data_IF_192988143383
#
_entry.id   IF_192988143383
#
_cell.length_a   1.000
_cell.length_b   1.000
_cell.length_c   1.000
_cell.angle_alpha   90.00
_cell.angle_beta   90.00
_cell.angle_gamma   90.00
#
_symmetry.space_group_name_H-M   'P 1'
#
loop_
_entity.id
_entity.type
_entity.pdbx_description
1 polymer ?
#
# COMPACT_ATOMS: atom_id res chain seq x y z
N UNK A 1 -8.00 -31.21 -6.66
CA UNK A 1 -7.82 -30.17 -5.66
C UNK A 1 -7.34 -28.87 -6.32
N UNK A 2 -5.89 -28.77 -6.20
CA UNK A 2 -4.93 -28.24 -6.36
C UNK A 2 -5.29 -27.31 -7.97
N UNK A 3 -5.82 -27.42 -8.56
CA UNK A 3 -6.22 -27.05 -10.36
C UNK A 3 -7.15 -26.35 -9.97
N UNK A 4 -8.02 -26.26 -9.14
CA UNK A 4 -9.29 -25.69 -8.89
C UNK A 4 -8.65 -23.78 -7.70
N UNK A 5 -8.27 -24.68 -6.71
CA UNK A 5 -7.70 -23.48 -5.97
C UNK A 5 -6.83 -22.89 -6.63
N UNK A 6 -5.73 -23.01 -7.65
CA UNK A 6 -5.22 -22.06 -8.51
C UNK A 6 -5.93 -21.41 -9.21
N UNK A 7 -7.40 -21.63 -9.85
CA UNK A 7 -7.98 -21.03 -10.78
C UNK A 7 -8.69 -19.58 -9.82
N UNK A 8 -9.29 -20.50 -8.69
CA UNK A 8 -10.02 -19.60 -8.15
C UNK A 8 -9.14 -17.93 -7.17
N UNK A 9 -7.87 -18.35 -6.68
CA UNK A 9 -7.13 -17.65 -6.42
C UNK A 9 -6.55 -16.54 -7.63
N UNK A 10 -6.12 -16.99 -8.83
CA UNK A 10 -5.89 -16.35 -9.88
C UNK A 10 -7.24 -15.33 -10.25
N UNK A 11 -8.43 -16.00 -10.13
CA UNK A 11 -9.52 -15.20 -10.19
C UNK A 11 -9.65 -14.04 -9.66
N UNK A 12 -9.59 -14.20 -8.02
CA UNK A 12 -9.07 -13.24 -7.30
C UNK A 12 -8.32 -12.42 -7.10
N UNK A 13 -7.06 -12.15 -7.70
CA UNK A 13 -6.19 -11.73 -7.90
C UNK A 13 -6.18 -10.65 -9.05
N UNK A 14 -6.50 -11.43 -9.82
CA UNK A 14 -7.32 -10.38 -10.81
C UNK A 14 -8.74 -9.37 -11.00
N UNK A 15 -9.37 -10.27 -10.04
CA UNK A 15 -10.62 -8.96 -9.35
C UNK A 15 -10.36 -7.73 -8.40
N UNK A 16 -9.19 -8.54 -7.65
CA UNK A 16 -8.35 -7.69 -6.36
C UNK A 16 -7.78 -5.88 -7.34
N UNK A 17 -6.68 -6.78 -8.23
CA UNK A 17 -6.05 -5.93 -8.89
C UNK A 17 -6.94 -4.89 -9.95
N UNK A 18 -7.52 -5.62 -10.27
CA UNK A 18 -8.47 -4.24 -10.93
C UNK A 18 -9.63 -3.55 -10.42
N UNK A 19 -9.81 -3.41 -9.17
CA UNK A 19 -10.44 -2.84 -7.98
C UNK A 19 -9.64 -1.71 -7.22
N UNK A 20 -7.97 -2.02 -7.11
CA UNK A 20 -7.27 -1.81 -6.98
C UNK A 20 -6.59 -0.38 -7.85
N UNK A 21 -6.83 -0.38 -9.25
CA UNK A 21 -6.78 0.54 -10.13
C UNK A 21 -8.11 0.96 -10.35
N UNK A 22 -9.09 0.63 -10.21
CA UNK A 22 -10.49 1.37 -10.67
C UNK A 22 -10.24 2.43 -9.11
N UNK A 23 -9.65 2.19 -7.96
CA UNK A 23 -9.73 2.92 -6.98
C UNK A 23 -8.98 3.81 -6.86
N UNK A 24 -7.47 3.53 -7.38
CA UNK A 24 -6.74 4.42 -7.19
C UNK A 24 -6.64 5.41 -8.23
N UNK A 25 -6.95 5.15 -9.22
CA UNK A 25 -7.92 6.12 -10.50
C UNK A 25 -9.04 7.04 -9.93
N UNK A 26 -10.04 6.40 -9.02
CA UNK A 26 -11.43 7.63 -8.68
C UNK A 26 -10.61 8.84 -8.05
N UNK A 27 -9.14 7.86 -6.60
CA UNK A 27 -8.58 8.84 -6.11
C UNK A 27 -7.62 9.98 -6.50
N UNK A 28 -7.13 9.68 -7.64
CA UNK A 28 -6.61 10.66 -8.58
C UNK A 28 -6.93 11.40 -9.25
N UNK A 29 -8.11 11.23 -9.90
CA UNK A 29 -8.90 12.09 -10.33
C UNK A 29 -9.74 13.16 -8.61
N UNK A 30 -10.10 12.70 -7.85
CA UNK A 30 -10.64 13.30 -7.27
C UNK A 30 -9.15 14.42 -6.81
N UNK A 31 -8.66 14.14 -6.64
CA UNK A 31 -7.32 14.91 -6.32
C UNK A 31 -7.13 16.22 -7.04
N UNK A 32 -7.06 15.49 -8.73
CA UNK A 32 -7.38 16.40 -9.98
C UNK A 32 -8.19 17.86 -9.98
N UNK A 33 -9.50 17.42 -10.01
CA UNK A 33 -10.53 17.58 -10.16
C UNK A 33 -10.69 18.79 -8.87
N UNK A 34 -10.30 18.51 -7.53
CA UNK A 34 -10.33 19.37 -6.76
C UNK A 34 -9.15 20.43 -7.21
N UNK A 35 -7.99 20.20 -7.42
CA UNK A 35 -6.80 21.03 -7.82
C UNK A 35 -6.36 21.11 -6.96
N UNK A 36 -6.45 19.72 -5.77
CA UNK A 36 -5.71 19.53 -5.01
C UNK A 36 -4.00 18.92 -5.18
N UNK A 37 -3.95 18.33 -6.07
CA UNK A 37 -2.53 18.02 -6.39
C UNK A 37 -2.19 17.97 -8.50
N UNK A 38 -1.33 19.10 -8.87
CA UNK A 38 -1.36 19.02 -10.60
C UNK A 38 -0.69 17.31 -10.68
N UNK A 39 -1.21 17.55 -12.31
CA UNK A 39 -0.52 16.56 -12.96
C UNK A 39 0.67 15.36 -13.19
N UNK A 40 1.91 16.48 -12.64
CA UNK A 40 3.52 16.46 -12.63
C UNK A 40 3.61 16.07 -11.53
N UNK A 41 2.76 16.29 -10.20
CA UNK A 41 3.35 15.92 -8.69
C UNK A 41 2.68 14.58 -9.03
N UNK A 42 1.38 13.79 -9.12
CA UNK A 42 0.67 12.71 -9.48
C UNK A 42 1.33 11.88 -10.03
N UNK A 43 1.75 12.21 -11.24
CA UNK A 43 2.76 11.23 -12.19
C UNK A 43 3.99 10.64 -11.33
N UNK A 44 4.77 11.73 -11.27
CA UNK A 44 5.86 11.47 -10.12
C UNK A 44 5.70 10.48 -9.12
N UNK A 45 4.78 10.42 -7.98
CA UNK A 45 3.96 9.58 -7.28
C UNK A 45 3.74 8.64 -7.91
N UNK A 46 3.44 8.21 -8.54
CA UNK A 46 3.17 6.91 -9.55
C UNK A 46 4.39 6.24 -9.84
N UNK A 47 5.38 6.71 -10.08
CA UNK A 47 6.91 6.50 -10.81
C UNK A 47 7.74 6.36 -9.59
N UNK A 48 7.26 6.99 -8.42
CA UNK A 48 8.31 6.46 -7.29
C UNK A 48 7.84 4.93 -6.74
N UNK A 49 6.17 4.60 -6.57
CA UNK A 49 5.58 3.77 -6.13
C UNK A 49 5.81 2.77 -6.93
N UNK A 50 6.05 2.63 -8.53
CA UNK A 50 6.25 1.29 -9.38
C UNK A 50 7.87 1.49 -9.03
N UNK A 51 8.55 2.33 -9.31
CA UNK A 51 10.32 2.03 -9.11
C UNK A 51 10.92 1.60 -7.81
N UNK A 52 9.66 1.71 -7.04
CA UNK A 52 10.01 0.71 -5.33
C UNK A 52 9.94 -0.57 -5.70
N UNK A 53 9.45 -1.04 -6.76
CA UNK A 53 9.29 -2.67 -6.55
C UNK A 53 8.69 -3.22 -5.53
N UNK A 54 8.07 -2.84 -4.25
CA UNK A 54 7.92 -3.60 -3.30
C UNK A 54 6.78 -4.00 -3.48
N UNK A 55 6.65 -5.67 -2.88
CA UNK A 55 5.34 -6.59 -2.63
C UNK A 55 5.49 -6.63 -1.07
N UNK A 56 4.01 -7.19 -0.88
CA UNK A 56 3.90 -7.33 0.22
C UNK A 56 4.32 -9.03 0.11
N UNK A 57 4.48 -9.97 0.98
CA UNK A 57 5.01 -11.36 0.32
C UNK A 57 4.50 -12.02 1.68
N UNK A 58 4.14 -13.41 1.60
CA UNK A 58 3.45 -13.95 3.02
C UNK A 58 4.23 -14.06 4.28
N UNK A 59 5.45 -14.09 4.12
CA UNK A 59 6.16 -13.71 5.48
C UNK A 59 6.05 -12.79 6.06
N UNK A 60 5.60 -11.65 5.73
CA UNK A 60 4.93 -10.53 6.42
C UNK A 60 3.98 -10.71 7.30
N UNK A 61 3.32 -11.43 6.75
CA UNK A 61 1.82 -11.57 7.40
C UNK A 61 1.94 -12.51 8.37
N UNK A 62 2.63 -13.68 7.85
CA UNK A 62 2.81 -14.55 9.05
C UNK A 62 3.35 -14.10 10.43
N UNK A 63 4.37 -13.19 9.94
CA UNK A 63 5.41 -12.90 11.00
C UNK A 63 4.01 -11.55 11.99
N UNK A 64 3.39 -11.06 11.45
CA UNK A 64 1.79 -10.08 11.96
C UNK A 64 1.44 -10.99 12.84
N UNK A 65 0.59 -12.07 12.39
CA UNK A 65 -0.01 -13.13 12.74
C UNK A 65 0.41 -14.30 13.97
N UNK A 66 1.35 -14.25 13.78
CA UNK A 66 2.12 -15.92 14.42
C UNK A 66 3.57 -15.00 15.89
N UNK A 67 4.37 -13.98 15.47
CA UNK A 67 5.03 -13.81 16.99
C UNK A 67 4.49 -13.01 18.33
N UNK A 68 5.16 -13.07 18.99
CA UNK A 68 5.02 -11.74 20.17
C UNK A 68 4.99 -10.43 20.06
N UNK A 69 4.36 -9.41 20.68
CA UNK A 69 4.40 -8.07 20.10
C UNK A 69 5.87 -7.36 19.88
N UNK A 70 6.82 -8.37 19.93
CA UNK A 70 8.67 -8.15 20.17
C UNK A 70 8.83 -7.28 18.76
N UNK A 71 9.08 -6.20 18.32
CA UNK A 71 9.96 -5.52 17.13
C UNK A 71 10.95 -4.94 17.39
N UNK A 72 12.00 -5.67 16.39
CA UNK A 72 13.93 -4.97 17.06
C UNK A 72 13.84 -5.18 18.15
N UNK A 73 13.54 -6.04 19.06
CA UNK A 73 13.43 -6.05 19.92
C UNK A 73 13.08 -5.34 21.62
N UNK A 74 11.89 -4.84 21.15
CA UNK A 74 10.94 -4.18 21.95
C UNK A 74 9.32 -4.30 21.68
N UNK A 75 9.04 -4.99 22.75
CA UNK A 75 8.02 -4.94 23.02
C UNK A 75 6.81 -3.86 22.54
N UNK A 76 5.45 -4.16 21.42
CA UNK A 76 4.88 -3.05 21.19
C UNK A 76 3.29 -3.42 21.95
N UNK A 77 2.53 -2.74 21.64
CA UNK A 77 1.35 -2.55 22.06
C UNK A 77 0.23 -3.43 20.99
N UNK A 78 -1.10 -3.99 21.56
CA UNK A 78 -1.50 -4.96 20.62
C UNK A 78 -1.98 -4.30 19.55
N UNK A 79 -1.94 -5.52 18.39
CA UNK A 79 -1.81 -4.68 16.91
C UNK A 79 -1.01 -3.59 16.04
N UNK A 80 0.09 -3.13 17.19
CA UNK A 80 0.71 -2.22 16.26
C UNK A 80 1.81 -2.30 14.98
N UNK A 81 2.13 -3.90 14.81
CA UNK A 81 3.20 -4.41 14.00
C UNK A 81 3.19 -4.34 12.25
N UNK A 82 1.93 -4.60 12.55
CA UNK A 82 1.03 -3.98 10.85
C UNK A 82 1.08 -2.57 10.65
N UNK A 83 0.26 -1.60 11.57
CA UNK A 83 0.49 -0.47 11.95
C UNK A 83 1.95 0.02 11.17
N UNK A 84 3.04 -0.08 12.04
CA UNK A 84 4.43 0.11 11.98
C UNK A 84 4.61 -0.33 10.70
N UNK A 85 4.29 -1.53 9.81
CA UNK A 85 4.82 -1.47 9.17
C UNK A 85 4.38 -0.89 7.84
N UNK A 86 3.38 -0.72 7.76
CA UNK A 86 2.06 0.69 7.20
C UNK A 86 2.75 1.82 7.59
N UNK A 87 3.57 2.22 8.60
CA UNK A 87 3.75 3.56 8.27
C UNK A 87 5.25 3.36 8.17
N UNK A 88 5.97 2.28 8.26
CA UNK A 88 7.58 2.61 7.73
C UNK A 88 7.35 2.22 6.31
N UNK A 89 6.40 1.88 5.48
CA UNK A 89 6.45 2.19 3.90
C UNK A 89 6.05 3.05 3.34
N UNK A 90 4.95 3.74 4.18
CA UNK A 90 4.41 5.31 4.09
C UNK A 90 5.87 5.97 4.02
N UNK A 91 6.81 6.15 5.16
CA UNK A 91 7.25 6.75 5.52
C UNK A 91 8.58 6.50 4.54
N UNK A 92 8.44 5.60 3.71
CA UNK A 92 9.87 5.91 2.81
C UNK A 92 9.33 6.15 1.42
N UNK A 93 8.01 5.84 1.29
CA UNK A 93 7.83 6.44 -0.05
C UNK A 93 7.49 8.08 0.08
N UNK A 94 7.14 8.68 0.82
CA UNK A 94 6.80 10.13 1.39
C UNK A 94 8.42 10.52 1.35
N UNK A 95 9.52 9.99 2.10
CA UNK A 95 10.48 10.32 2.24
C UNK A 95 11.42 10.30 0.22
N UNK A 96 11.02 9.74 -0.02
CA UNK A 96 11.13 9.44 -2.15
C UNK A 96 10.80 10.91 -2.44
N UNK A 97 9.29 11.12 -2.33
CA UNK A 97 8.74 11.97 -3.17
C UNK A 97 9.22 13.27 -2.74
N UNK A 98 9.20 13.89 -1.06
CA UNK A 98 9.92 15.06 -0.97
C UNK A 98 11.21 15.07 -1.45
N UNK A 99 11.98 14.52 -1.32
CA UNK A 99 13.39 14.79 -2.15
C UNK A 99 13.52 14.44 -3.41
N UNK A 100 12.55 14.13 -4.08
CA UNK A 100 12.18 14.59 -5.85
C UNK A 100 11.42 15.94 -5.91
N UNK A 101 11.27 16.31 -5.48
CA UNK A 101 9.88 17.49 -4.95
C UNK A 101 10.71 18.70 -4.24
N UNK A 102 12.26 18.17 -3.75
CA UNK A 102 13.06 19.58 -2.48
C UNK A 102 12.79 20.70 -2.98
N UNK A 103 12.80 21.22 -4.81
CA UNK A 103 12.41 22.33 -5.02
C UNK A 103 11.47 23.01 -5.28
N UNK A 104 10.45 22.29 -5.01
CA UNK A 104 9.17 22.82 -5.22
C UNK A 104 8.25 23.61 -4.08
N UNK A 105 7.97 24.39 -3.88
CA UNK A 105 7.06 24.62 -2.92
C UNK A 105 6.08 24.35 -2.65
N UNK A 106 5.29 23.89 -1.93
CA UNK A 106 4.22 22.93 -1.19
C UNK A 106 3.53 23.76 -0.20
N UNK A 107 2.22 24.68 -0.07
CA UNK A 107 1.26 24.63 0.79
C UNK A 107 0.59 23.43 1.60
N UNK A 108 0.26 23.62 2.99
CA UNK A 108 -0.25 22.71 3.13
C UNK A 108 -0.79 21.06 3.11
N UNK A 109 -2.11 22.15 2.23
CA UNK A 109 -3.28 21.25 2.04
C UNK A 109 -2.46 20.14 0.96
N UNK A 110 -1.45 20.67 -0.16
CA UNK A 110 -0.94 19.77 -1.08
C UNK A 110 -0.07 18.85 -0.42
N UNK A 111 0.77 19.35 0.91
CA UNK A 111 1.41 18.38 1.31
C UNK A 111 0.80 17.39 1.78
N UNK A 112 -0.66 17.78 2.20
CA UNK A 112 -1.40 16.60 3.17
C UNK A 112 -2.19 15.72 2.07
N UNK A 113 -2.56 16.37 0.35
CA UNK A 113 -3.20 15.98 -0.24
C UNK A 113 -1.81 14.71 -1.37
N UNK A 114 -1.06 14.94 -0.80
CA UNK A 114 0.27 14.28 -0.92
C UNK A 114 0.59 12.84 -0.02
N UNK A 115 0.64 12.80 1.12
CA UNK A 115 0.01 12.11 1.76
C UNK A 115 -1.05 11.20 2.24
N UNK A 116 -1.88 11.59 1.62
CA UNK A 116 -3.38 10.62 1.93
C UNK A 116 -3.36 10.12 0.75
N UNK A 117 -2.57 10.34 -0.80
CA UNK A 117 -2.47 9.99 -1.81
C UNK A 117 -1.71 8.58 -1.59
N UNK A 118 -0.39 9.01 -1.16
CA UNK A 118 0.55 8.05 -0.60
C UNK A 118 0.05 6.67 0.21
N UNK A 119 -0.41 7.48 1.17
CA UNK A 119 -1.68 6.43 2.21
C UNK A 119 -2.57 5.86 1.48
N UNK A 120 -3.54 6.24 0.63
CA UNK A 120 -4.32 5.19 -0.24
C UNK A 120 -3.65 4.33 -0.97
N UNK A 121 -2.42 4.45 -1.48
CA UNK A 121 -1.75 3.55 -2.11
C UNK A 121 -1.16 2.34 -1.71
N UNK A 122 -0.39 2.52 -0.97
CA UNK A 122 -0.08 1.62 0.27
C UNK A 122 -1.19 1.08 0.85
N UNK A 123 -2.31 1.69 1.38
CA UNK A 123 -3.28 0.67 2.28
C UNK A 123 -4.36 0.01 1.15
N UNK A 124 -4.67 0.27 -0.20
CA UNK A 124 -4.69 -0.84 -1.36
C UNK A 124 -3.85 -1.81 -1.69
N UNK A 125 -2.38 -1.73 -1.24
CA UNK A 125 -1.47 -2.65 -2.02
C UNK A 125 -1.86 -3.44 -1.00
N UNK A 126 -1.59 -3.59 0.70
CA UNK A 126 -1.57 -4.21 1.41
C UNK A 126 -2.99 -4.61 1.64
N UNK A 127 -3.90 -4.23 1.74
CA UNK A 127 -5.14 -4.95 1.77
C UNK A 127 -5.63 -5.62 0.70
N UNK A 128 -5.54 -5.46 -0.56
CA UNK A 128 -4.94 -6.69 -1.84
C UNK A 128 -4.30 -7.96 -1.52
N UNK A 129 -3.06 -7.49 -0.96
CA UNK A 129 -2.35 -8.90 -0.84
C UNK A 129 -2.74 -9.48 0.97
N UNK A 130 -3.56 -8.74 1.73
CA UNK A 130 -4.07 -9.29 2.78
C UNK A 130 -4.95 -10.20 2.29
N UNK A 131 -5.88 -9.92 1.57
CA UNK A 131 -6.53 -10.32 1.16
C UNK A 131 -6.61 -12.01 0.44
N UNK A 132 -5.70 -11.85 -0.35
CA UNK A 132 -4.67 -13.31 -0.69
C UNK A 132 -4.15 -14.13 -0.19
N UNK A 133 -3.14 -13.61 1.12
CA UNK A 133 -2.80 -14.24 1.67
C UNK A 133 -3.57 -15.02 2.81
N UNK A 134 -5.01 -14.54 3.14
CA UNK A 134 -5.82 -14.86 3.90
C UNK A 134 -6.98 -15.82 3.27
N UNK A 135 -7.20 -15.96 2.10
CA UNK A 135 -7.47 -16.91 0.73
C UNK A 135 -6.76 -18.52 1.07
N UNK A 136 -5.55 -17.91 0.66
CA UNK A 136 -4.54 -19.39 0.43
C UNK A 136 -4.25 -19.72 2.02
N UNK A 137 -4.33 -19.56 3.10
CA UNK A 137 -4.19 -20.25 4.73
C UNK A 137 -5.58 -20.74 4.64
N UNK A 138 -6.47 -19.88 4.39
CA UNK A 138 -8.10 -20.50 4.26
C UNK A 138 -8.50 -21.85 3.64
N UNK A 139 -7.75 -22.04 2.43
CA UNK A 139 -7.76 -22.81 1.51
C UNK A 139 -6.71 -24.19 1.62
N UNK A 140 -5.49 -23.71 2.75
CA UNK A 140 -5.18 -24.95 2.98
C UNK A 140 -5.18 -25.87 4.58
N UNK A 141 -6.49 -24.84 4.77
CA UNK A 141 -6.97 -25.65 6.41
C UNK A 141 -8.23 -26.58 5.56
#
# INVERSE_FOLDING_TARGET
MDKILSKELKDLEKKLNKQRKEKAEEIIKDKLDKKKLDYDTISLILEIFEKSKFNWHDEHFDVFDTKTNNFRGKELPNNNRECVMLGLRLGMIRSKIIFNLRDRQFNEEERQSIDDLVWNFVWYQWKEARMLYDHSKNAKK
#
